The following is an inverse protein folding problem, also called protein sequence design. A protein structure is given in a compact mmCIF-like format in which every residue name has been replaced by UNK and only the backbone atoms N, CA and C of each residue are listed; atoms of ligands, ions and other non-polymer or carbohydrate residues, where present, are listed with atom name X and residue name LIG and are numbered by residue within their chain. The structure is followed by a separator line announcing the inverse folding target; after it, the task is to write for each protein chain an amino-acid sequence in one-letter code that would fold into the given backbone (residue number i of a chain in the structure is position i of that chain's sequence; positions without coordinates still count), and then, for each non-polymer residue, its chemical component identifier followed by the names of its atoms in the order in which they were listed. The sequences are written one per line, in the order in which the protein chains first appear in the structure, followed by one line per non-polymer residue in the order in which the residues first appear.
data_IF_932107297747
#
_entry.id   IF_932107297747
#
_cell.length_a   1.000
_cell.length_b   1.000
_cell.length_c   1.000
_cell.angle_alpha   90.00
_cell.angle_beta   90.00
_cell.angle_gamma   90.00
#
_symmetry.space_group_name_H-M   'P 1'
#
loop_
_entity.id
_entity.type
_entity.pdbx_description
1 polymer ?
#
# COMPACT_ATOMS: atom_id res chain seq x y z
N UNK A 1 5.91 -25.78 -9.00
CA UNK A 1 6.09 -24.51 -8.03
C UNK A 1 6.20 -25.36 -6.49
N UNK A 2 7.05 -25.50 -5.73
CA UNK A 2 6.93 -25.85 -4.38
C UNK A 2 6.08 -25.39 -3.53
N UNK A 3 5.41 -26.32 -2.82
CA UNK A 3 4.11 -25.78 -1.89
C UNK A 3 4.65 -24.79 -0.92
N UNK A 4 5.92 -24.54 -0.39
CA UNK A 4 6.78 -23.88 0.11
C UNK A 4 6.45 -22.52 -0.34
N UNK A 5 7.05 -22.11 -1.87
CA UNK A 5 7.06 -20.82 -2.22
C UNK A 5 5.60 -20.18 -2.82
N UNK A 6 4.84 -21.07 -2.98
CA UNK A 6 2.88 -20.74 -2.49
C UNK A 6 2.86 -19.73 -1.25
N UNK A 7 3.27 -20.52 -0.73
CA UNK A 7 2.88 -20.06 1.31
C UNK A 7 3.59 -18.65 1.05
N UNK A 8 4.73 -18.60 1.00
CA UNK A 8 5.37 -16.89 1.20
C UNK A 8 4.96 -15.93 -0.14
N UNK A 9 4.48 -16.27 -1.35
CA UNK A 9 3.65 -15.49 -1.99
C UNK A 9 2.54 -14.80 -1.67
N UNK A 10 1.97 -15.84 -0.95
CA UNK A 10 0.43 -15.31 -0.18
C UNK A 10 0.99 -14.66 0.92
N UNK A 11 1.86 -15.38 1.60
CA UNK A 11 1.88 -13.92 2.70
C UNK A 11 2.43 -12.25 2.70
N UNK A 12 3.62 -12.53 1.13
CA UNK A 12 3.99 -11.18 0.85
C UNK A 12 3.02 -10.67 0.18
N UNK A 13 1.58 -11.35 -0.06
CA UNK A 13 0.92 -10.50 -1.00
C UNK A 13 -0.47 -9.80 -0.10
N UNK A 14 -0.35 -10.58 0.95
CA UNK A 14 -1.07 -10.10 2.08
C UNK A 14 -0.90 -9.43 3.22
N UNK A 15 0.56 -9.14 3.18
CA UNK A 15 1.19 -8.20 3.65
C UNK A 15 1.09 -6.45 2.94
N UNK A 16 1.30 -6.62 1.55
CA UNK A 16 1.32 -5.75 0.86
C UNK A 16 0.05 -5.14 0.71
N UNK A 17 -1.22 -6.03 0.65
CA UNK A 17 -2.15 -5.72 1.03
C UNK A 17 -2.81 -4.97 1.53
N UNK A 18 -2.29 -5.23 3.33
CA UNK A 18 -2.47 -4.93 4.26
C UNK A 18 -1.96 -3.20 4.64
N UNK A 19 -0.86 -3.25 3.85
CA UNK A 19 -0.01 -1.96 4.23
C UNK A 19 -0.95 -0.99 2.81
N UNK A 20 -0.94 -1.29 1.60
CA UNK A 20 -1.61 -0.64 0.53
C UNK A 20 -3.05 -0.49 1.62
N UNK A 21 -3.89 -1.05 1.61
CA UNK A 21 -5.28 -0.43 2.45
C UNK A 21 -5.25 0.31 4.02
N UNK A 22 -4.41 -0.22 4.81
CA UNK A 22 -4.24 0.44 6.08
C UNK A 22 -3.34 2.10 6.01
N UNK A 23 -2.27 2.09 5.45
CA UNK A 23 -2.09 3.31 5.20
C UNK A 23 -2.56 4.29 4.75
N UNK A 24 -3.05 3.96 3.68
CA UNK A 24 -3.44 5.33 2.41
C UNK A 24 -4.81 5.64 3.55
N UNK A 25 -5.58 5.03 3.64
CA UNK A 25 -7.02 4.71 4.21
C UNK A 25 -6.43 5.65 5.79
N UNK A 26 -5.93 5.41 6.56
CA UNK A 26 -5.55 5.97 7.92
C UNK A 26 -5.62 7.64 7.00
N UNK A 27 -4.04 7.88 6.92
CA UNK A 27 -4.12 9.43 6.31
C UNK A 27 -5.00 9.69 5.91
N UNK A 28 -5.85 9.43 5.22
CA UNK A 28 -7.08 10.08 4.61
C UNK A 28 -8.05 10.25 5.73
N UNK A 29 -8.24 9.78 6.36
CA UNK A 29 -9.43 9.67 7.62
C UNK A 29 -8.69 10.96 8.34
N UNK A 30 -7.38 10.70 8.88
CA UNK A 30 -6.67 11.52 9.51
C UNK A 30 -6.47 12.96 9.31
N UNK A 31 -6.06 13.65 7.77
CA UNK A 31 -5.46 13.97 6.99
C UNK A 31 -6.72 15.21 6.50
N UNK A 32 -8.14 14.48 6.16
CA UNK A 32 -9.23 15.36 5.61
C UNK A 32 -9.51 16.24 5.88
N UNK A 33 -9.37 16.64 7.03
CA UNK A 33 -10.08 17.63 7.76
C UNK A 33 -9.34 18.63 7.06
N UNK A 34 -8.11 18.72 7.86
CA UNK A 34 -7.09 19.52 7.51
C UNK A 34 -6.62 19.85 6.42
N UNK A 35 -6.66 18.96 4.87
CA UNK A 35 -6.59 19.17 3.82
C UNK A 35 -7.65 19.63 3.41
N UNK A 36 -9.06 20.10 3.95
CA UNK A 36 -10.30 20.83 4.15
C UNK A 36 -9.62 22.32 4.28
N UNK A 37 -9.27 22.29 5.14
CA UNK A 37 -9.19 24.05 5.61
C UNK A 37 -7.87 24.66 4.71
N UNK A 38 -6.89 23.78 3.48
CA UNK A 38 -5.64 24.52 3.04
C UNK A 38 -6.81 25.68 2.17
N UNK A 39 -5.81 27.14 1.87
CA UNK A 39 -6.17 27.57 0.95
C UNK A 39 -4.97 28.54 0.53
N UNK A 40 -5.62 29.03 -0.59
CA UNK A 40 -4.28 29.44 -1.30
C UNK A 40 -4.69 30.75 -1.66
N UNK A 41 -4.69 32.06 -1.65
CA UNK A 41 -5.17 33.67 -2.09
C UNK A 41 -6.50 33.62 -1.41
N UNK A 42 -7.11 32.85 -0.38
CA UNK A 42 -8.06 32.85 0.72
C UNK A 42 -9.12 31.94 -0.27
N UNK A 43 -9.03 31.70 -1.24
CA UNK A 43 -9.73 30.37 -1.64
C UNK A 43 -9.26 28.69 -1.54
N UNK A 44 -10.41 28.33 -1.21
CA UNK A 44 -10.31 26.73 -0.75
C UNK A 44 -9.36 26.04 -1.97
N UNK A 45 -8.50 24.86 -1.94
CA UNK A 45 -7.66 24.24 -2.43
C UNK A 45 -8.23 23.00 -3.06
N UNK A 46 -9.29 22.74 -3.62
CA UNK A 46 -10.52 22.03 -3.81
C UNK A 46 -9.64 20.50 -4.73
N UNK A 47 -8.67 21.34 -5.10
CA UNK A 47 -8.01 20.33 -6.05
C UNK A 47 -6.86 19.02 -5.56
N UNK A 48 -6.29 19.95 -4.75
CA UNK A 48 -5.62 18.52 -4.09
C UNK A 48 -5.92 17.58 -2.89
N UNK A 49 -7.22 18.30 -2.29
CA UNK A 49 -8.32 16.97 -1.31
C UNK A 49 -8.95 15.84 -2.68
N UNK A 50 -9.34 16.39 -4.19
CA UNK A 50 -9.95 15.67 -5.02
C UNK A 50 -8.40 14.31 -5.46
N UNK A 51 -7.16 15.21 -5.32
CA UNK A 51 -5.79 14.16 -5.60
C UNK A 51 -6.22 13.31 -4.81
N UNK A 52 -5.60 14.08 -3.57
CA UNK A 52 -5.59 12.75 -2.68
C UNK A 52 -6.25 11.72 -2.04
N UNK A 53 -7.60 12.09 -2.62
CA UNK A 53 -9.14 11.07 -2.92
C UNK A 53 -8.45 10.01 -3.70
N UNK A 54 -8.14 10.68 -5.04
CA UNK A 54 -8.06 9.73 -6.63
C UNK A 54 -7.20 8.61 -5.98
N UNK A 55 -5.71 9.66 -5.44
CA UNK A 55 -4.50 8.47 -5.02
C UNK A 55 -4.97 7.41 -4.02
N UNK A 56 -5.77 7.91 -2.84
CA UNK A 56 -6.83 6.64 -2.02
C UNK A 56 -7.33 5.84 -2.71
N UNK A 57 -8.21 6.34 -3.62
CA UNK A 57 -8.99 5.07 -4.53
C UNK A 57 -8.14 4.18 -5.47
N UNK A 58 -6.85 4.78 -6.12
CA UNK A 58 -5.71 4.27 -6.34
C UNK A 58 -5.19 2.93 -6.01
N UNK A 59 -4.99 3.04 -5.00
CA UNK A 59 -4.49 2.35 -2.97
C UNK A 59 -5.59 1.48 -2.73
N UNK A 60 -6.35 1.57 -3.15
CA UNK A 60 -7.71 0.15 -2.96
C UNK A 60 -7.91 -0.45 -4.05
N UNK A 61 -7.55 0.09 -5.20
CA UNK A 61 -7.85 -0.63 -6.09
C UNK A 61 -6.45 -1.55 -6.48
N UNK A 62 -4.96 -0.91 -6.04
CA UNK A 62 -4.12 -1.95 -5.74
C UNK A 62 -4.13 -2.95 -4.78
N UNK A 63 -4.43 -2.44 -3.45
CA UNK A 63 -4.94 -3.61 -2.56
C UNK A 63 -5.95 -4.81 -3.26
N UNK A 64 -7.33 -4.59 -4.02
CA UNK A 64 -7.56 -5.97 -4.44
C UNK A 64 -6.62 -6.27 -5.55
N UNK A 65 -6.23 -6.11 -6.27
CA UNK A 65 -5.58 -7.10 -7.08
C UNK A 65 -4.30 -7.86 -6.29
N UNK A 66 -3.71 -7.33 -5.11
CA UNK A 66 -2.61 -8.07 -4.23
C UNK A 66 -4.01 -8.55 -3.37
N UNK A 67 -4.82 -8.84 -2.86
CA UNK A 67 -5.91 -9.88 -2.27
C UNK A 67 -6.04 -11.01 -3.76
N UNK A 68 -6.47 -10.82 -4.79
CA UNK A 68 -6.48 -11.38 -5.72
C UNK A 68 -5.45 -12.40 -6.24
N UNK A 69 -4.22 -11.77 -6.11
CA UNK A 69 -2.63 -12.47 -6.36
C UNK A 69 -2.48 -13.66 -5.00
N UNK A 70 -3.06 -13.29 -4.04
CA UNK A 70 -2.94 -13.64 -2.54
C UNK A 70 -3.99 -15.42 -3.24
N UNK A 71 -4.89 -14.82 -3.12
CA UNK A 71 -6.18 -15.92 -3.69
C UNK A 71 -5.04 -16.91 -4.61
N UNK A 72 -4.75 -16.48 -5.37
CA UNK A 72 -4.52 -17.30 -6.88
C UNK A 72 -3.02 -17.89 -6.45
N UNK A 73 -2.39 -17.42 -5.28
CA UNK A 73 -0.88 -17.86 -4.76
C UNK A 73 -1.41 -19.13 -4.30
N UNK A 74 -2.51 -19.09 -3.12
CA UNK A 74 -2.62 -20.32 -2.24
C UNK A 74 -3.82 -21.36 -2.98
N UNK A 75 -4.34 -20.96 -3.93
CA UNK A 75 -5.37 -21.75 -5.01
C UNK A 75 -3.95 -23.04 -5.66
N UNK A 76 -3.24 -22.29 -6.63
CA UNK A 76 -2.21 -22.61 -7.43
C UNK A 76 -0.53 -23.18 -7.00
N UNK A 77 -0.59 -23.03 -4.98
CA UNK A 77 -0.10 -23.49 -4.37
C UNK A 77 1.06 -25.07 -5.00
N UNK A 78 -0.36 -26.19 -5.07
CA UNK A 78 -0.47 -27.23 -5.62
C UNK A 78 -0.12 -28.03 -6.87
N UNK A 79 -0.41 -26.96 -7.72
CA UNK A 79 -0.49 -26.91 -9.57
C UNK A 79 0.86 -26.35 -10.30
N UNK A 80 1.67 -26.98 -10.61
CA UNK A 80 3.03 -26.41 -11.01
C UNK A 80 3.01 -26.07 -11.83
N UNK A 81 1.75 -26.31 -13.41
CA UNK A 81 1.49 -25.49 -14.80
C UNK A 81 1.85 -23.99 -14.54
N UNK A 82 0.58 -23.75 -13.33
CA UNK A 82 -0.15 -22.72 -13.36
C UNK A 82 1.10 -21.65 -12.64
N UNK A 83 2.31 -20.79 -13.28
CA UNK A 83 2.38 -20.03 -12.41
C UNK A 83 1.96 -18.53 -12.04
N UNK A 84 2.36 -17.98 -10.91
CA UNK A 84 2.16 -16.70 -10.70
C UNK A 84 2.39 -15.60 -11.95
N UNK A 85 1.50 -14.68 -12.60
CA UNK A 85 2.08 -13.14 -13.68
C UNK A 85 3.21 -12.89 -13.40
N UNK A 86 4.33 -13.17 -14.12
CA UNK A 86 5.66 -12.17 -13.81
C UNK A 86 5.42 -11.12 -12.98
N UNK A 87 3.87 -10.15 -13.90
CA UNK A 87 4.51 -8.30 -13.77
C UNK A 87 3.66 -8.77 -11.84
N UNK A 88 3.15 -9.69 -11.57
CA UNK A 88 2.28 -9.49 -9.91
C UNK A 88 3.25 -9.70 -9.48
N UNK A 89 4.52 -10.71 -9.62
CA UNK A 89 5.65 -10.98 -8.69
C UNK A 89 6.51 -9.59 -8.47
N UNK A 90 7.05 -8.99 -9.57
CA UNK A 90 7.72 -8.32 -9.91
C UNK A 90 7.22 -6.76 -9.10
N UNK A 91 6.22 -6.49 -8.86
CA UNK A 91 5.18 -5.56 -8.84
C UNK A 91 5.40 -5.43 -7.19
N UNK A 92 4.79 -6.91 -6.66
CA UNK A 92 4.98 -7.43 -5.09
C UNK A 92 6.17 -6.97 -4.78
N UNK A 93 7.03 -7.45 -5.15
CA UNK A 93 8.41 -7.50 -4.99
C UNK A 93 9.09 -5.98 -4.76
N UNK A 94 9.19 -5.01 -5.65
CA UNK A 94 9.89 -4.24 -5.62
C UNK A 94 8.81 -2.80 -5.58
N UNK A 95 7.63 -3.29 -4.89
CA UNK A 95 6.71 -2.20 -4.00
C UNK A 95 7.23 -2.63 -2.72
N UNK A 96 7.01 -3.88 -1.77
CA UNK A 96 7.60 -4.03 -0.68
C UNK A 96 9.05 -3.78 -0.51
N UNK A 97 10.06 -3.73 -1.18
CA UNK A 97 11.15 -3.04 -1.04
C UNK A 97 11.20 -1.58 -0.68
N UNK A 98 10.58 -1.09 -1.92
CA UNK A 98 9.67 0.67 -1.79
C UNK A 98 9.48 0.70 -0.32
N UNK A 99 8.24 0.38 0.28
CA UNK A 99 7.98 0.66 1.32
C UNK A 99 8.74 0.30 2.72
N UNK A 100 9.63 -1.40 2.23
CA UNK A 100 10.41 -1.01 3.69
C UNK A 100 11.76 0.09 3.80
N UNK A 101 12.54 0.15 2.52
CA UNK A 101 13.16 1.38 2.36
C UNK A 101 12.47 2.96 2.82
N UNK A 102 11.18 2.81 2.61
CA UNK A 102 10.65 4.40 2.98
C UNK A 102 10.63 4.11 4.58
N UNK A 103 9.79 3.31 5.23
CA UNK A 103 9.94 2.89 6.91
C UNK A 103 11.64 3.34 7.44
N UNK A 104 12.63 2.64 6.51
CA UNK A 104 13.90 2.78 7.11
C UNK A 104 14.67 4.09 7.30
N UNK A 105 14.28 4.82 6.23
CA UNK A 105 14.82 6.07 5.60
C UNK A 105 14.39 7.41 7.01
N UNK A 106 12.48 6.74 6.80
CA UNK A 106 11.81 7.71 8.15
C UNK A 106 12.28 7.45 9.12
N UNK A 107 12.52 6.58 9.66
CA UNK A 107 12.84 5.89 11.03
C UNK A 107 14.28 6.68 11.62
N UNK A 108 15.40 6.79 10.18
CA UNK A 108 16.75 7.52 10.60
C UNK A 108 16.09 9.09 10.23
N UNK A 109 15.16 9.23 10.22
CA UNK A 109 15.32 10.53 10.25
C UNK A 109 14.41 11.67 10.82
N UNK A 110 13.55 10.90 11.62
CA UNK A 110 12.31 11.15 12.83
C UNK A 110 12.49 10.25 14.09
N UNK A 111 13.33 9.60 13.69
CA UNK A 111 13.54 8.75 14.84
C UNK A 111 12.17 7.89 15.49
N UNK A 112 11.10 7.65 14.03
CA UNK A 112 9.63 7.43 14.89
C UNK A 112 9.40 6.42 13.71
N UNK A 113 8.99 5.44 13.81
CA UNK A 113 8.52 4.32 12.78
C UNK A 113 6.81 5.58 12.01
N UNK A 114 7.32 5.31 10.65
CA UNK A 114 6.63 5.71 9.64
C UNK A 114 5.03 5.29 10.07
N UNK A 115 4.08 5.89 10.03
CA UNK A 115 2.77 6.32 10.12
C UNK A 115 2.53 5.69 11.63
N UNK A 116 3.27 5.81 12.77
CA UNK A 116 2.80 6.16 14.14
C UNK A 116 3.16 7.04 14.84
N UNK A 117 3.72 8.64 14.00
CA UNK A 117 3.90 9.61 14.79
C UNK A 117 2.77 10.53 13.90
N UNK A 118 1.61 10.00 14.67
CA UNK A 118 0.40 10.15 14.70
C UNK A 118 -0.14 11.89 15.34
N UNK A 119 0.81 12.66 14.94
CA UNK A 119 0.36 14.15 14.69
C UNK A 119 0.72 14.86 14.00
N UNK A 120 -0.29 15.52 13.29
CA UNK A 120 -0.71 16.49 12.00
C UNK A 120 0.65 17.54 12.61
N UNK A 121 0.86 18.46 11.82
CA UNK A 121 1.76 19.61 12.05
C UNK A 121 1.14 20.88 12.44
#
# INVERSE_FOLDING_TARGET
MSSFRGFLWSFVFLLTAAIYSSIPTHLIFNYWAWLGTLRFEGEPIYTLLLFVLFLWIVTLIITLIYIVAMIRAIIQRNNEDSGIPKGVYRFGFISTILVVAYMVVWYILFNKVAFFSMIPP
#
